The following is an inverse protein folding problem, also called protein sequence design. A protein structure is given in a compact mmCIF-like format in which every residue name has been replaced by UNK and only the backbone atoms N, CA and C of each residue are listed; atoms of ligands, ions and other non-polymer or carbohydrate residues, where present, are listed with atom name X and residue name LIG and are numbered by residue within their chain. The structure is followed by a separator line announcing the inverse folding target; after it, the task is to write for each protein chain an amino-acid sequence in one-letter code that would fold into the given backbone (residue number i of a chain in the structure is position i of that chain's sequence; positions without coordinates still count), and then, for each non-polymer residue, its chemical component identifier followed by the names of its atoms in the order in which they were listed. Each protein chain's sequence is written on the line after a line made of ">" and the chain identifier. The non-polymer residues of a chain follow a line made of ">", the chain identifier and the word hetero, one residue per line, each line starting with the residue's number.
data_IF_499827344950
#
_entry.id   IF_499827344950
#
_cell.length_a   1.000
_cell.length_b   1.000
_cell.length_c   1.000
_cell.angle_alpha   90.00
_cell.angle_beta   90.00
_cell.angle_gamma   90.00
#
_symmetry.space_group_name_H-M   'P 1'
#
loop_
_entity.id
_entity.type
_entity.pdbx_description
1 polymer ?
#
# COMPACT_ATOMS: atom_id res chain seq x y z
N UNK A 1 2.94 29.89 14.67
CA UNK A 1 2.51 29.23 13.81
C UNK A 1 2.89 28.00 13.69
N UNK A 2 2.36 27.02 14.63
CA UNK A 2 2.96 25.55 14.41
C UNK A 2 2.75 25.22 13.23
N UNK A 3 4.06 24.91 12.28
CA UNK A 3 3.48 24.22 10.84
C UNK A 3 3.08 23.14 11.01
N UNK A 4 2.03 22.79 10.50
CA UNK A 4 1.63 21.37 10.81
C UNK A 4 2.88 20.37 10.46
N UNK A 5 2.93 18.95 11.25
CA UNK A 5 3.99 18.01 10.28
C UNK A 5 3.53 17.54 9.26
N UNK A 6 4.64 17.63 8.97
CA UNK A 6 4.39 16.59 7.17
C UNK A 6 3.84 15.31 7.04
N UNK A 7 3.26 14.73 6.54
CA UNK A 7 2.34 13.60 6.84
C UNK A 7 3.73 12.69 5.85
N UNK A 8 3.75 11.73 5.94
CA UNK A 8 4.07 9.94 5.28
C UNK A 8 3.33 9.26 5.50
N UNK A 9 3.10 8.42 4.12
CA UNK A 9 2.27 7.64 3.57
C UNK A 9 2.76 6.11 2.79
N UNK A 10 2.64 5.00 3.43
CA UNK A 10 3.35 4.06 2.66
C UNK A 10 2.25 2.40 3.48
N UNK A 11 2.28 2.07 2.46
CA UNK A 11 1.83 0.75 2.28
C UNK A 11 2.00 -0.65 2.04
N UNK A 12 2.05 -1.54 2.71
CA UNK A 12 2.61 -3.05 2.16
C UNK A 12 1.58 -4.10 2.49
N UNK A 13 1.65 -4.88 1.34
CA UNK A 13 0.67 -5.71 0.95
C UNK A 13 0.91 -7.06 1.59
N UNK A 14 0.08 -7.62 2.30
CA UNK A 14 0.07 -9.07 3.28
C UNK A 14 -0.04 -9.99 1.80
N UNK A 15 1.01 -10.19 1.25
CA UNK A 15 0.99 -11.40 0.33
C UNK A 15 2.29 -12.60 0.95
N UNK A 16 2.39 -12.66 2.05
CA UNK A 16 3.14 -13.70 2.47
C UNK A 16 4.46 -13.15 3.66
N UNK A 17 5.05 -14.09 3.94
CA UNK A 17 5.98 -13.74 5.02
C UNK A 17 7.13 -12.37 4.40
N UNK A 18 7.28 -11.41 5.58
CA UNK A 18 8.49 -10.60 5.51
C UNK A 18 9.96 -11.11 5.74
N UNK A 19 10.60 -10.37 4.21
CA UNK A 19 12.13 -11.47 4.12
C UNK A 19 13.09 -9.96 4.54
N UNK A 20 14.15 -10.25 4.28
CA UNK A 20 15.43 -9.25 4.78
C UNK A 20 15.39 -8.15 3.75
N UNK A 21 14.87 -8.28 2.79
CA UNK A 21 14.84 -7.13 1.62
C UNK A 21 13.17 -6.13 1.73
N UNK A 22 12.38 -6.96 2.97
CA UNK A 22 11.56 -5.70 2.80
C UNK A 22 12.13 -5.32 4.95
N UNK A 23 12.78 -5.77 5.36
CA UNK A 23 13.76 -5.18 6.20
C UNK A 23 14.26 -3.81 6.13
N UNK A 24 15.41 -4.15 4.91
CA UNK A 24 16.39 -3.42 3.76
C UNK A 24 15.71 -2.34 3.24
N UNK A 25 15.07 -2.74 2.66
CA UNK A 25 14.37 -1.81 1.28
C UNK A 25 13.35 -1.03 2.14
N UNK A 26 12.01 -0.93 3.30
CA UNK A 26 11.26 -0.57 3.45
C UNK A 26 11.29 -0.64 5.41
N UNK A 27 11.41 -0.74 5.88
CA UNK A 27 11.04 -1.00 7.28
C UNK A 27 12.22 -0.39 8.25
N UNK A 28 13.74 -0.61 7.81
CA UNK A 28 14.43 0.85 8.34
C UNK A 28 13.85 2.45 7.76
N UNK A 29 13.57 2.02 6.71
CA UNK A 29 13.27 3.79 6.56
C UNK A 29 11.91 4.17 7.27
N UNK A 30 10.75 3.41 7.32
CA UNK A 30 9.70 3.51 7.95
C UNK A 30 10.13 4.10 9.32
N UNK A 31 11.31 3.29 10.10
CA UNK A 31 11.61 3.68 11.65
C UNK A 31 12.52 4.37 11.97
N UNK A 32 12.93 5.09 10.73
CA UNK A 32 13.38 6.27 10.88
C UNK A 32 13.07 7.57 10.69
N UNK A 33 12.12 7.20 9.60
CA UNK A 33 10.57 8.30 9.28
C UNK A 33 9.69 8.91 10.34
N UNK A 34 9.05 8.00 11.28
CA UNK A 34 8.12 7.97 12.03
C UNK A 34 8.89 8.96 13.23
N UNK A 35 10.21 8.62 13.74
CA UNK A 35 10.91 9.70 14.49
C UNK A 35 10.87 11.70 14.07
N UNK A 36 10.06 11.60 13.21
CA UNK A 36 10.38 13.22 12.50
C UNK A 36 8.79 13.54 11.76
N UNK A 37 8.19 12.69 11.35
CA UNK A 37 7.23 12.84 10.37
C UNK A 37 5.90 12.24 11.27
N UNK A 38 4.95 12.78 10.91
CA UNK A 38 3.31 12.06 10.70
C UNK A 38 2.86 10.95 10.42
N UNK A 39 3.35 9.61 10.58
CA UNK A 39 3.77 8.60 9.94
C UNK A 39 2.52 7.68 9.92
N UNK A 40 1.48 7.15 8.83
CA UNK A 40 0.39 6.64 8.36
C UNK A 40 0.94 5.24 7.52
N UNK A 41 1.65 4.20 8.16
CA UNK A 41 1.90 2.96 7.48
C UNK A 41 0.31 2.08 7.75
N UNK A 42 0.25 1.16 6.56
CA UNK A 42 -0.99 0.92 6.26
C UNK A 42 -0.72 -0.63 5.52
N UNK A 43 -1.61 -2.06 6.06
CA UNK A 43 -1.70 -3.22 5.58
C UNK A 43 -2.84 -2.85 3.91
N UNK A 44 -2.15 -2.99 3.40
CA UNK A 44 -2.70 -2.81 1.90
C UNK A 44 -3.60 -4.31 1.17
N UNK A 45 -4.18 -4.16 2.30
CA UNK A 45 -5.02 -5.78 1.97
C UNK A 45 -5.86 -5.51 0.81
N UNK A 46 -6.16 -4.48 0.22
CA UNK A 46 -7.33 -4.69 -1.06
C UNK A 46 -5.97 -4.66 -2.13
N UNK A 47 -4.83 -3.74 -2.49
CA UNK A 47 -4.00 -4.04 -3.10
C UNK A 47 -3.65 -5.31 -3.46
N UNK A 48 -3.46 -6.59 -2.67
CA UNK A 48 -3.61 -8.04 -2.50
C UNK A 48 -4.63 -8.68 -2.89
N UNK A 49 -5.33 -8.11 -2.70
CA UNK A 49 -6.82 -8.79 -3.51
C UNK A 49 -6.99 -8.76 -4.70
N UNK A 50 -6.08 -7.35 -5.58
CA UNK A 50 -6.14 -7.37 -6.91
C UNK A 50 -5.14 -8.38 -8.09
N UNK A 51 -4.36 -9.24 -6.89
CA UNK A 51 -3.64 -10.11 -7.76
C UNK A 51 -3.85 -11.59 -7.44
N UNK A 52 -4.40 -11.43 -5.98
CA UNK A 52 -4.68 -12.57 -4.82
C UNK A 52 -5.81 -12.96 -4.74
N UNK A 53 -6.98 -12.61 -5.27
CA UNK A 53 -8.20 -12.59 -5.49
C UNK A 53 -8.78 -14.34 -5.26
N UNK A 54 -8.06 -15.07 -5.91
CA UNK A 54 -8.45 -16.60 -6.02
C UNK A 54 -7.81 -17.05 -4.46
N UNK A 55 -7.41 -16.57 -3.90
CA UNK A 55 -6.56 -17.40 -2.46
C UNK A 55 -6.56 -16.16 -1.47
N UNK A 56 -7.58 -15.74 -0.77
CA UNK A 56 -7.92 -14.86 -0.05
C UNK A 56 -7.25 -15.23 1.67
N UNK A 57 -7.48 -16.29 1.53
CA UNK A 57 -7.51 -17.39 3.45
C UNK A 57 -5.94 -16.54 3.90
N UNK A 58 -4.95 -16.81 2.94
CA UNK A 58 -3.54 -15.75 3.83
C UNK A 58 -3.95 -14.85 4.15
N UNK A 59 -4.31 -14.36 3.45
CA UNK A 59 -4.44 -12.47 3.15
C UNK A 59 -4.22 -11.61 4.93
N UNK A 60 -5.21 -12.29 5.44
CA UNK A 60 -5.60 -11.92 7.24
C UNK A 60 -4.55 -12.70 7.81
N UNK A 61 -4.61 -13.65 7.99
CA UNK A 61 -3.19 -14.17 8.26
C UNK A 61 -1.81 -13.78 8.37
N UNK A 62 -1.16 -13.43 6.95
CA UNK A 62 -0.33 -12.48 6.59
C UNK A 62 -0.06 -11.37 6.76
N UNK A 63 -1.34 -10.38 6.85
CA UNK A 63 -1.88 -9.36 7.59
C UNK A 63 -1.23 -8.74 8.90
N UNK A 64 -1.49 -9.67 10.20
CA UNK A 64 -1.37 -9.89 11.22
C UNK A 64 0.46 -10.55 11.56
N UNK A 65 1.07 -11.39 10.68
CA UNK A 65 2.45 -11.37 10.51
C UNK A 65 3.05 -10.65 10.56
N UNK A 66 2.71 -9.66 9.37
CA UNK A 66 3.17 -8.49 8.74
C UNK A 66 3.49 -7.20 10.02
N UNK A 67 2.09 -7.08 10.57
CA UNK A 67 2.32 -6.32 11.11
C UNK A 67 2.92 -6.42 12.72
N UNK A 68 3.11 -7.90 13.13
CA UNK A 68 4.27 -8.20 14.51
C UNK A 68 5.79 -7.62 13.91
N UNK A 69 6.02 -8.47 12.77
CA UNK A 69 7.20 -8.11 11.84
C UNK A 69 7.58 -6.35 11.64
N UNK A 70 6.83 -5.53 11.66
CA UNK A 70 6.83 -4.08 11.70
C UNK A 70 7.33 -3.62 12.88
N UNK A 71 6.25 -4.18 14.20
CA UNK A 71 6.69 -3.82 15.43
C UNK A 71 8.05 -3.99 16.13
N UNK A 72 8.45 -5.83 15.48
CA UNK A 72 9.54 -6.76 16.13
C UNK A 72 11.10 -5.36 15.00
N UNK A 73 10.48 -5.03 14.19
CA UNK A 73 11.34 -4.14 13.10
C UNK A 73 11.43 -2.54 13.65
N UNK A 74 10.75 -2.03 14.86
CA UNK A 74 10.87 -0.53 15.39
C UNK A 74 9.63 -0.13 15.29
N UNK A 75 8.41 -0.85 14.56
CA UNK A 75 7.12 0.64 14.01
C UNK A 75 6.69 0.38 15.44
N UNK A 76 6.53 1.85 15.90
CA UNK A 76 5.95 2.19 17.40
C UNK A 76 4.52 2.76 17.19
N UNK A 77 3.65 1.93 17.21
CA UNK A 77 2.19 2.53 17.41
C UNK A 77 1.69 3.72 18.08
N UNK A 78 2.47 3.97 18.74
CA UNK A 78 2.49 5.06 19.93
C UNK A 78 2.96 6.31 19.00
N UNK A 79 3.77 6.17 17.90
CA UNK A 79 4.58 7.25 16.93
C UNK A 79 3.99 7.18 15.75
N UNK A 80 3.50 6.27 15.22
CA UNK A 80 3.05 6.01 13.77
C UNK A 80 1.52 5.83 13.97
N UNK A 81 0.62 5.71 12.75
CA UNK A 81 -0.72 5.28 12.80
C UNK A 81 -0.39 3.97 11.95
N UNK A 82 -0.77 3.12 12.42
CA UNK A 82 -0.65 1.63 11.92
C UNK A 82 -2.45 0.93 11.75
N UNK A 83 -2.25 0.70 10.52
CA UNK A 83 -3.98 0.05 10.74
C UNK A 83 -4.45 -0.75 8.88
N UNK A 84 -5.04 -1.29 9.05
CA UNK A 84 -5.21 -2.34 7.95
C UNK A 84 -6.35 -1.16 6.74
N UNK A 85 -5.78 -0.98 5.48
CA UNK A 85 -6.69 -0.77 4.14
C UNK A 85 -8.65 -0.53 4.16
N UNK A 86 -8.59 -1.71 4.35
CA UNK A 86 -9.88 -2.45 4.42
C UNK A 86 -10.95 -1.85 5.36
N UNK A 87 -10.15 -1.55 6.69
CA UNK A 87 -11.32 -0.69 8.01
C UNK A 87 -11.29 0.94 7.74
N UNK A 88 -10.92 1.73 6.71
CA UNK A 88 -11.14 2.44 6.26
C UNK A 88 -11.93 2.52 4.97
N UNK A 89 -12.97 2.15 4.74
CA UNK A 89 -13.69 2.44 3.65
C UNK A 89 -13.83 3.96 2.68
N UNK A 90 -13.31 4.57 3.55
CA UNK A 90 -13.07 6.19 2.86
C UNK A 90 -12.08 5.79 1.21
N UNK A 91 -11.10 5.23 1.67
CA UNK A 91 -10.35 4.21 0.52
C UNK A 91 -11.00 4.14 -0.49
N UNK A 92 -11.99 3.25 -0.39
CA UNK A 92 -12.70 2.65 -1.44
C UNK A 92 -13.99 3.81 -2.08
N UNK A 93 -14.24 4.30 -1.34
CA UNK A 93 -15.41 5.96 -1.55
C UNK A 93 -14.21 6.74 -2.52
N UNK A 94 -13.17 6.76 -2.11
CA UNK A 94 -12.42 7.90 -3.15
C UNK A 94 -12.12 7.36 -4.45
N UNK A 95 -11.18 6.19 -4.08
CA UNK A 95 -11.42 5.05 -5.83
C UNK A 95 -12.55 5.51 -6.15
N UNK A 96 -13.37 4.82 -6.08
CA UNK A 96 -14.59 4.65 -6.99
C UNK A 96 -15.27 6.50 -7.29
N UNK A 97 -14.59 7.11 -6.72
CA UNK A 97 -15.11 8.96 -7.23
C UNK A 97 -13.60 8.68 -8.19
N UNK A 98 -12.46 8.33 -8.51
CA UNK A 98 -11.71 8.59 -9.05
C UNK A 98 -12.08 8.07 -10.13
N UNK A 99 -12.50 7.16 -10.10
CA UNK A 99 -12.75 5.56 -11.62
C UNK A 99 -13.71 6.77 -12.41
N UNK A 100 -15.01 7.24 -12.05
CA UNK A 100 -15.75 8.30 -12.53
C UNK A 100 -15.14 9.06 -13.90
N UNK A 101 -13.72 9.86 -13.23
CA UNK A 101 -13.01 10.85 -13.68
C UNK A 101 -11.78 10.80 -14.72
N UNK A 102 -10.92 9.25 -14.75
CA UNK A 102 -9.85 8.86 -14.95
C UNK A 102 -10.22 7.81 -16.35
N UNK A 103 -9.68 8.38 -17.19
CA UNK A 103 -9.55 7.87 -18.59
C UNK A 103 -8.77 6.30 -18.52
N UNK A 104 -9.38 5.17 -18.97
CA UNK A 104 -8.59 4.49 -19.01
C UNK A 104 -7.42 4.14 -19.68
N UNK A 105 -7.24 4.39 -20.95
CA UNK A 105 -6.14 4.96 -21.77
C UNK A 105 -4.89 5.39 -20.85
N UNK A 106 -4.94 6.08 -19.52
CA UNK A 106 -4.03 6.34 -18.39
C UNK A 106 -3.70 5.38 -17.55
N UNK A 107 -4.33 4.49 -17.54
CA UNK A 107 -4.39 3.38 -16.46
C UNK A 107 -3.54 2.08 -17.01
N UNK A 108 -3.48 2.23 -18.16
CA UNK A 108 -2.87 1.15 -19.43
C UNK A 108 -1.43 1.79 -19.76
N UNK A 109 -1.60 3.31 -19.72
CA UNK A 109 -0.45 3.37 -19.66
C UNK A 109 1.20 3.40 -18.38
N UNK A 110 0.40 2.45 -17.38
CA UNK A 110 1.29 3.06 -16.28
C UNK A 110 2.04 1.86 -16.51
N UNK A 111 3.64 1.78 -15.84
CA UNK A 111 4.89 1.56 -16.96
C UNK A 111 4.73 0.05 -15.94
N UNK A 112 4.41 -0.37 -14.75
CA UNK A 112 4.75 -1.12 -13.42
C UNK A 112 3.04 -1.88 -13.88
N UNK A 113 2.03 -1.86 -14.42
CA UNK A 113 0.69 -2.46 -14.70
C UNK A 113 1.41 -3.52 -16.05
N UNK A 114 2.22 -3.14 -16.91
CA UNK A 114 2.35 -3.93 -17.80
C UNK A 114 3.47 -4.73 -17.53
N UNK A 115 4.90 -4.53 -16.86
CA UNK A 115 5.73 -5.53 -16.11
C UNK A 115 4.85 -6.07 -15.27
N UNK A 116 3.98 -5.85 -14.26
CA UNK A 116 3.20 -6.51 -13.59
C UNK A 116 2.28 -7.95 -14.25
N UNK A 117 1.98 -7.52 -15.50
CA UNK A 117 1.16 -8.45 -16.07
C UNK A 117 2.31 -9.59 -16.70
N UNK A 118 3.22 -9.13 -17.24
CA UNK A 118 4.36 -9.89 -18.00
C UNK A 118 5.06 -10.73 -16.90
N UNK A 119 5.13 -10.02 -15.75
CA UNK A 119 5.57 -11.47 -14.40
C UNK A 119 5.09 -12.46 -14.02
N UNK A 120 3.66 -11.92 -14.17
CA UNK A 120 2.57 -12.63 -13.34
C UNK A 120 1.87 -13.70 -14.66
N UNK A 121 2.24 -14.00 -15.36
CA UNK A 121 1.76 -14.34 -16.95
C UNK A 121 1.19 -15.92 -16.48
N UNK A 122 1.12 -16.64 -15.25
CA UNK A 122 0.48 -17.64 -14.45
C UNK A 122 -1.16 -17.31 -13.95
N UNK A 123 -1.26 -15.69 -13.66
CA UNK A 123 -2.71 -15.54 -12.96
C UNK A 123 -3.46 -14.52 -14.21
N UNK A 124 -4.37 -14.72 -14.43
CA UNK A 124 -4.96 -13.83 -15.23
C UNK A 124 -5.92 -12.88 -14.48
N UNK A 125 -4.58 -11.85 -15.05
CA UNK A 125 -4.64 -10.28 -13.84
C UNK A 125 -5.65 -8.90 -15.52
N UNK A 126 -6.17 -9.64 -16.34
CA UNK A 126 -7.32 -9.23 -17.14
C UNK A 126 -8.34 -8.73 -16.33
N UNK A 127 -8.47 -8.37 -15.14
CA UNK A 127 -9.58 -7.82 -14.69
C UNK A 127 -9.54 -6.21 -14.27
N UNK A 128 -10.93 -5.47 -13.68
CA UNK A 128 -11.17 -4.47 -13.72
C UNK A 128 -10.08 -4.03 -12.66
N UNK A 129 -10.15 -5.08 -11.28
CA UNK A 129 -9.51 -4.54 -10.02
C UNK A 129 -7.78 -4.26 -10.04
N UNK A 130 -6.53 -5.38 -11.19
CA UNK A 130 -6.24 -5.03 -11.32
C UNK A 130 -5.62 -3.80 -12.46
N UNK A 131 -6.94 -3.62 -13.03
CA UNK A 131 -6.59 -2.73 -14.07
C UNK A 131 -6.91 -1.36 -13.20
N UNK A 132 -7.86 -0.83 -12.29
CA UNK A 132 -7.48 -0.59 -11.53
C UNK A 132 -6.62 0.07 -10.21
N UNK A 133 -5.89 -0.92 -9.99
CA UNK A 133 -4.79 -0.78 -8.80
C UNK A 133 -3.98 0.94 -8.78
N UNK A 134 -3.51 1.23 -9.97
CA UNK A 134 -3.12 2.45 -9.70
C UNK A 134 -3.97 3.70 -9.32
N UNK A 135 -5.42 4.06 -9.50
CA UNK A 135 -6.20 4.66 -8.76
C UNK A 135 -6.15 4.47 -7.39
N UNK A 136 -6.29 3.12 -6.80
CA UNK A 136 -6.63 2.81 -5.48
C UNK A 136 -5.76 3.03 -4.72
N UNK A 137 -4.06 3.09 -5.57
CA UNK A 137 -2.99 3.97 -4.77
C UNK A 137 -2.82 5.52 -4.80
N UNK A 138 -3.83 5.98 -5.73
CA UNK A 138 -3.41 7.63 -5.74
C UNK A 138 -5.13 7.45 -4.59
N UNK A 139 -5.72 6.90 -4.80
CA UNK A 139 -6.63 7.56 -3.38
C UNK A 139 -5.75 6.97 -1.94
N UNK A 140 -5.39 5.95 -1.66
CA UNK A 140 -3.93 6.03 -0.35
C UNK A 140 -3.58 6.90 -0.25
N UNK A 141 -3.02 7.59 -1.13
CA UNK A 141 -2.11 8.97 -0.62
C UNK A 141 -2.56 9.97 -0.84
N UNK A 142 -3.59 10.34 -1.45
CA UNK A 142 -4.30 11.57 -1.49
C UNK A 142 -4.81 11.59 -0.49
N UNK A 143 -5.91 10.70 0.19
CA UNK A 143 -6.94 10.90 1.39
C UNK A 143 -6.16 11.54 2.35
N UNK A 144 -4.99 11.09 2.83
CA UNK A 144 -3.68 11.94 4.25
C UNK A 144 -3.23 13.05 3.73
N UNK A 145 -3.22 13.48 2.37
CA UNK A 145 -2.31 14.54 1.98
C UNK A 145 -1.05 14.84 2.55
N UNK A 146 -0.81 13.27 1.70
CA UNK A 146 0.77 12.72 2.03
C UNK A 146 1.52 13.56 1.58
N UNK A 147 2.63 14.56 2.30
CA UNK A 147 4.11 15.39 1.64
C UNK A 147 5.29 13.97 0.95
N UNK A 148 5.19 12.59 1.45
CA UNK A 148 6.27 12.17 1.13
C UNK A 148 5.39 10.59 1.07
N UNK A 149 6.05 9.57 -0.23
CA UNK A 149 5.54 8.53 -0.04
C UNK A 149 6.66 7.61 -0.44
N UNK A 150 7.54 6.86 0.63
CA UNK A 150 8.65 6.20 0.51
C UNK A 150 8.54 4.93 -0.14
N UNK A 151 9.27 4.66 -0.99
CA UNK A 151 9.23 4.02 -2.28
C UNK A 151 10.36 3.01 -2.05
N UNK A 152 10.52 1.53 -1.82
CA UNK A 152 11.86 1.09 -2.14
C UNK A 152 12.32 1.68 -3.35
N UNK A 153 14.40 1.03 -3.48
CA UNK A 153 14.85 1.61 -4.16
C UNK A 153 14.66 -0.43 -5.80
N UNK A 154 14.03 -0.07 -6.08
CA UNK A 154 14.32 -1.64 -7.09
C UNK A 154 15.47 -1.61 -7.91
#
# INVERSE_FOLDING_TARGET
>A
MTTAAKRVVSGMRPTGRLHLGHLVGALQNWEALQRQYDCFYFVADWHALTSHYSNTEAIVADAYDNVADWSAAGIDPAKSTVFVQSLVPEHAELYLLLQMVTPIPWLERVPTYKEQIDQMADRDLSNLGFLGYPLLQTADVIIYNAHYVPVGED
#
